data_IF_230860328442
#
_entry.id   IF_230860328442
#
_cell.length_a   1.000
_cell.length_b   1.000
_cell.length_c   1.000
_cell.angle_alpha   90.00
_cell.angle_beta   90.00
_cell.angle_gamma   90.00
#
_symmetry.space_group_name_H-M   'P 1'
#
loop_
_entity.id
_entity.type
_entity.pdbx_description
1 polymer ?
#
# COMPACT_ATOMS: atom_id res chain seq x y z
N UNK A 1 38.51 28.29 20.92
CA UNK A 1 37.68 26.76 20.17
C UNK A 1 38.75 26.34 20.22
N UNK A 2 39.64 26.39 19.32
CA UNK A 2 40.74 25.19 18.56
C UNK A 2 41.44 24.51 20.41
N UNK A 3 41.89 25.26 21.10
CA UNK A 3 42.53 25.03 22.77
C UNK A 3 41.57 23.89 23.51
N UNK A 4 40.19 24.34 23.48
CA UNK A 4 39.32 23.61 24.40
C UNK A 4 39.08 22.17 23.92
N UNK A 5 39.07 22.24 22.40
CA UNK A 5 39.39 21.07 21.35
C UNK A 5 40.04 19.80 21.65
N UNK A 6 41.33 20.55 21.95
CA UNK A 6 42.75 19.71 21.13
C UNK A 6 42.55 19.54 23.09
N UNK A 7 42.18 20.27 24.24
CA UNK A 7 42.38 19.83 25.60
C UNK A 7 41.73 18.52 25.84
N UNK A 8 40.79 18.83 25.81
CA UNK A 8 39.46 17.96 25.99
C UNK A 8 38.93 17.00 24.35
N UNK A 9 39.97 16.23 24.00
CA UNK A 9 39.63 15.78 22.81
C UNK A 9 38.90 14.39 23.07
N UNK A 10 39.65 13.62 23.90
CA UNK A 10 38.94 12.13 24.10
C UNK A 10 37.58 12.57 24.67
N UNK A 11 37.00 13.25 25.54
CA UNK A 11 35.90 13.67 25.93
C UNK A 11 34.63 13.98 25.24
N UNK A 12 35.32 14.84 24.01
CA UNK A 12 34.92 15.31 22.86
C UNK A 12 34.30 13.81 21.67
N UNK A 13 35.58 12.94 21.83
CA UNK A 13 35.52 11.85 20.73
C UNK A 13 34.26 11.06 21.31
N UNK A 14 34.29 10.88 22.85
CA UNK A 14 33.22 9.62 23.72
C UNK A 14 32.35 10.07 24.00
N UNK A 15 31.85 11.71 23.34
CA UNK A 15 30.60 11.97 22.75
C UNK A 15 29.83 12.29 21.52
N UNK A 16 30.66 12.36 20.79
CA UNK A 16 30.34 12.54 19.29
C UNK A 16 30.29 11.05 18.13
N UNK A 17 31.07 10.13 18.82
CA UNK A 17 31.11 8.75 18.38
C UNK A 17 29.53 8.12 18.33
N UNK A 18 29.09 8.49 19.31
CA UNK A 18 28.21 7.82 19.51
C UNK A 18 27.06 8.05 18.84
N UNK A 19 27.18 9.65 19.17
CA UNK A 19 25.57 10.56 18.06
C UNK A 19 26.06 10.21 16.71
N UNK A 20 27.30 10.25 15.99
CA UNK A 20 27.38 9.57 15.01
C UNK A 20 27.00 8.89 14.04
N UNK A 21 27.11 7.47 15.09
CA UNK A 21 26.64 6.23 15.09
C UNK A 21 25.22 6.26 14.66
N UNK A 22 24.32 6.76 15.39
CA UNK A 22 23.18 7.29 15.89
C UNK A 22 22.71 7.98 14.48
N UNK A 23 23.71 9.06 14.06
CA UNK A 23 22.94 9.69 12.83
C UNK A 23 23.34 8.76 11.66
N UNK A 24 24.42 7.65 11.53
CA UNK A 24 24.84 7.22 10.09
C UNK A 24 23.62 5.90 10.44
N UNK A 25 23.11 5.18 11.46
CA UNK A 25 22.16 4.17 11.29
C UNK A 25 20.63 4.97 10.60
N UNK A 26 20.68 5.89 11.26
CA UNK A 26 19.51 7.19 10.98
C UNK A 26 19.14 7.43 9.38
N UNK A 27 20.44 8.12 9.05
CA UNK A 27 20.44 8.54 7.74
C UNK A 27 20.25 7.03 6.45
N UNK A 28 21.48 5.91 6.91
CA UNK A 28 21.03 4.47 6.09
C UNK A 28 19.47 3.58 6.01
N UNK A 29 18.88 4.40 7.16
CA UNK A 29 17.85 3.82 7.52
C UNK A 29 16.40 4.29 6.73
N UNK A 30 16.70 5.77 7.30
CA UNK A 30 15.38 6.12 6.53
C UNK A 30 15.94 7.49 5.59
N UNK A 31 16.79 7.77 4.91
CA UNK A 31 16.68 7.89 3.59
C UNK A 31 16.07 7.62 2.37
N UNK A 32 16.71 6.59 2.42
CA UNK A 32 15.96 5.55 0.80
C UNK A 32 14.83 5.78 0.68
N UNK A 33 13.60 5.65 1.98
CA UNK A 33 12.26 5.87 1.61
C UNK A 33 11.98 7.18 1.42
N UNK A 34 12.89 8.27 1.43
CA UNK A 34 12.51 9.49 1.47
C UNK A 34 12.62 9.65 -0.45
N UNK A 35 13.45 9.12 -1.23
CA UNK A 35 13.64 9.28 -2.56
C UNK A 35 12.14 8.64 -3.67
N UNK A 36 11.99 7.53 -2.63
CA UNK A 36 10.55 7.02 -3.52
C UNK A 36 9.47 7.63 -3.65
N UNK A 37 9.34 8.13 -5.10
CA UNK A 37 8.27 9.19 -5.41
C UNK A 37 7.92 8.14 -6.93
N UNK A 38 6.71 8.51 -7.54
CA UNK A 38 6.06 8.21 -8.35
C UNK A 38 5.50 9.38 -8.92
N UNK A 39 5.09 9.87 -10.68
CA UNK A 39 4.72 10.43 -10.90
C UNK A 39 2.71 9.42 -11.25
N UNK A 40 3.02 8.57 -11.13
CA UNK A 40 1.68 7.87 -11.46
C UNK A 40 0.93 7.62 -10.54
N UNK A 41 -0.67 8.00 -10.44
CA UNK A 41 -1.54 8.03 -9.56
C UNK A 41 -1.99 6.47 -10.23
N UNK A 42 -2.18 5.68 -8.76
CA UNK A 42 -3.49 4.40 -9.16
C UNK A 42 -4.97 4.42 -8.84
N UNK A 43 -5.49 3.46 -9.31
CA UNK A 43 -6.70 2.96 -9.31
C UNK A 43 -6.70 1.96 -8.67
N UNK A 44 -7.62 1.35 -7.37
CA UNK A 44 -7.66 0.27 -6.81
C UNK A 44 -8.91 0.43 -6.32
N UNK A 45 -9.58 -1.10 -6.24
CA UNK A 45 -10.62 -1.07 -5.56
C UNK A 45 -10.70 -1.75 -4.27
N UNK A 46 -12.18 -1.67 -3.27
CA UNK A 46 -12.44 -1.91 -2.46
C UNK A 46 -13.84 -2.62 -2.46
N UNK A 47 -14.03 -3.29 -1.16
CA UNK A 47 -15.68 -3.20 -0.56
C UNK A 47 -16.09 -3.74 0.80
N UNK A 48 -17.10 -3.40 0.83
CA UNK A 48 -17.73 -3.97 1.68
C UNK A 48 -18.83 -5.20 2.13
N UNK A 49 -19.03 -5.83 2.71
CA UNK A 49 -20.52 -6.17 2.90
C UNK A 49 -21.25 -5.23 3.82
N UNK A 50 -22.45 -5.03 3.57
CA UNK A 50 -23.49 -4.59 4.00
C UNK A 50 -24.26 -4.83 5.42
N UNK A 51 -23.53 -5.99 6.00
CA UNK A 51 -24.23 -6.83 6.88
C UNK A 51 -23.41 -7.16 8.26
N UNK A 52 -22.06 -7.33 7.96
CA UNK A 52 -21.16 -7.70 8.79
C UNK A 52 -20.13 -6.64 9.85
N UNK A 53 -20.11 -6.52 10.76
CA UNK A 53 -19.02 -5.96 11.75
C UNK A 53 -17.58 -6.96 11.41
N UNK A 54 -18.05 -8.21 10.55
CA UNK A 54 -16.53 -8.59 10.38
C UNK A 54 -16.56 -8.51 8.86
N UNK A 55 -15.16 -8.18 8.52
CA UNK A 55 -14.61 -7.91 6.89
C UNK A 55 -14.28 -9.37 6.38
N UNK A 56 -15.29 -9.79 5.37
CA UNK A 56 -15.18 -10.75 4.63
C UNK A 56 -14.11 -10.03 3.32
N UNK A 57 -13.87 -11.42 3.39
CA UNK A 57 -12.04 -11.28 1.90
C UNK A 57 -13.19 -11.16 0.97
N UNK A 58 -13.59 -10.11 0.31
CA UNK A 58 -14.06 -10.09 -1.29
C UNK A 58 -12.95 -9.61 -2.22
N UNK A 59 -11.91 -9.95 -1.90
CA UNK A 59 -10.60 -9.74 -3.14
C UNK A 59 -11.28 -10.78 -4.18
N UNK A 60 -11.18 -11.94 -4.34
CA UNK A 60 -11.69 -12.88 -5.57
C UNK A 60 -12.55 -12.50 -6.22
N UNK A 61 -13.92 -11.23 -5.65
CA UNK A 61 -15.34 -10.88 -6.39
C UNK A 61 -14.57 -9.64 -6.68
N UNK A 62 -13.75 -8.94 -6.58
CA UNK A 62 -12.96 -7.83 -7.05
C UNK A 62 -12.46 -8.23 -8.07
N UNK A 63 -11.71 -9.22 -8.12
CA UNK A 63 -10.46 -9.56 -9.16
C UNK A 63 -11.40 -10.68 -10.46
N UNK A 64 -12.49 -10.91 -10.12
CA UNK A 64 -13.32 -11.27 -10.74
C UNK A 64 -14.05 -10.43 -11.54
N UNK A 65 -14.81 -9.37 -10.83
CA UNK A 65 -15.33 -7.72 -11.66
C UNK A 65 -15.20 -7.07 -12.03
N UNK A 66 -13.51 -6.67 -12.23
CA UNK A 66 -12.78 -5.34 -12.51
C UNK A 66 -11.56 -6.20 -13.12
N UNK A 67 -11.61 -5.68 -14.52
CA UNK A 67 -10.53 -5.78 -15.01
C UNK A 67 -9.51 -4.64 -16.27
N UNK A 68 -8.52 -4.75 -16.63
CA UNK A 68 -8.28 -3.92 -17.74
C UNK A 68 -8.15 -4.17 -18.78
N UNK A 69 -8.88 -4.06 -19.79
CA UNK A 69 -8.98 -4.28 -21.27
C UNK A 69 -8.65 -3.14 -21.87
N UNK A 70 -7.61 -3.30 -22.71
CA UNK A 70 -7.24 -2.54 -23.84
C UNK A 70 -7.15 -1.02 -23.31
N UNK A 71 -6.58 -0.85 -21.92
CA UNK A 71 -5.92 0.21 -21.00
C UNK A 71 -7.37 0.69 -20.74
N UNK A 72 -8.28 0.37 -20.91
CA UNK A 72 -9.56 0.77 -19.74
C UNK A 72 -10.47 -0.52 -19.25
N UNK A 73 -10.90 0.20 -17.72
CA UNK A 73 -11.66 -0.80 -16.74
C UNK A 73 -12.73 -1.45 -17.24
N UNK A 74 -12.93 -2.25 -17.48
CA UNK A 74 -13.94 -3.08 -17.89
C UNK A 74 -14.60 -4.22 -16.87
N UNK A 75 -15.91 -4.18 -16.93
CA UNK A 75 -16.87 -4.60 -15.44
C UNK A 75 -17.78 -5.74 -15.84
N UNK A 76 -16.87 -7.13 -15.72
CA UNK A 76 -17.22 -8.06 -16.16
C UNK A 76 -18.80 -8.85 -14.65
N UNK A 77 -20.04 -9.56 -15.94
CA UNK A 77 -20.33 -10.44 -14.70
C UNK A 77 -19.60 -11.24 -14.06
N UNK A 78 -20.19 -11.43 -12.69
CA UNK A 78 -19.97 -12.31 -11.81
C UNK A 78 -20.77 -13.08 -11.44
N UNK A 79 -20.99 -14.41 -11.25
CA UNK A 79 -21.93 -15.56 -11.22
C UNK A 79 -22.18 -15.49 -9.68
N UNK A 80 -23.26 -14.89 -8.61
CA UNK A 80 -22.99 -14.89 -7.27
C UNK A 80 -23.41 -16.38 -6.79
N UNK A 81 -24.05 -17.24 -7.41
CA UNK A 81 -24.54 -18.95 -7.66
C UNK A 81 -23.53 -19.55 -7.84
N UNK A 82 -21.92 -19.14 -8.29
CA UNK A 82 -21.09 -19.91 -8.70
C UNK A 82 -20.36 -20.84 -7.33
N UNK A 83 -20.61 -21.93 -7.07
CA UNK A 83 -19.61 -22.76 -6.02
C UNK A 83 -19.29 -23.75 -6.67
N UNK A 84 -17.44 -23.49 -6.70
CA UNK A 84 -16.26 -24.11 -7.64
C UNK A 84 -15.43 -25.63 -7.36
N UNK A 85 -15.52 -25.55 -6.06
CA UNK A 85 -15.74 -26.56 -5.03
C UNK A 85 -16.73 -27.63 -4.97
N UNK A 86 -17.89 -27.48 -5.02
CA UNK A 86 -19.42 -27.95 -5.13
C UNK A 86 -19.23 -28.45 -3.30
N UNK A 87 -19.15 -27.53 -2.72
CA UNK A 87 -19.33 -27.68 -1.00
C UNK A 87 -20.37 -27.83 -0.61
N UNK A 88 -21.69 -26.96 -1.60
CA UNK A 88 -23.03 -26.32 -0.98
C UNK A 88 -22.67 -25.32 -0.65
N UNK A 89 -21.33 -24.32 -0.67
CA UNK A 89 -21.34 -22.85 -0.49
C UNK A 89 -20.87 -22.20 -1.32
N UNK A 90 -22.23 -21.18 -1.46
CA UNK A 90 -21.35 -20.62 -2.95
C UNK A 90 -20.00 -19.45 -2.31
N UNK A 91 -19.57 -19.41 -3.68
CA UNK A 91 -17.69 -18.73 -3.88
C UNK A 91 -17.84 -17.24 -3.07
N UNK A 92 -18.81 -16.83 -3.41
CA UNK A 92 -19.65 -15.21 -3.48
C UNK A 92 -20.55 -14.62 -2.43
N UNK A 93 -20.86 -13.94 -1.43
CA UNK A 93 -21.86 -13.40 -0.70
C UNK A 93 -22.51 -12.76 -1.71
N UNK A 94 -23.80 -12.57 -1.53
CA UNK A 94 -25.03 -11.56 -2.98
C UNK A 94 -24.54 -10.20 -2.45
N UNK A 95 -24.06 -9.64 -1.46
CA UNK A 95 -23.94 -8.43 -0.87
C UNK A 95 -23.16 -7.46 -0.87
N UNK A 96 -22.23 -7.64 -1.58
CA UNK A 96 -21.07 -7.00 -1.75
C UNK A 96 -20.64 -5.49 -2.75
N UNK A 97 -20.48 -4.77 -1.79
CA UNK A 97 -20.98 -3.53 -2.11
C UNK A 97 -18.94 -2.86 -2.66
N UNK A 98 -18.70 -2.73 -4.26
CA UNK A 98 -17.64 -2.61 -4.46
C UNK A 98 -17.66 -1.27 -4.88
N UNK A 99 -16.05 -0.46 -4.20
CA UNK A 99 -15.96 0.75 -4.21
C UNK A 99 -14.76 1.08 -5.19
N UNK A 100 -14.59 2.24 -5.80
CA UNK A 100 -13.31 2.22 -6.88
C UNK A 100 -12.95 3.68 -6.36
N UNK A 101 -11.42 3.54 -6.20
CA UNK A 101 -10.65 4.90 -5.16
C UNK A 101 -9.35 4.69 -6.54
N UNK A 102 -9.12 6.50 -6.31
CA UNK A 102 -7.85 7.15 -7.10
C UNK A 102 -6.95 7.45 -6.18
N UNK A 103 -5.99 6.87 -6.16
CA UNK A 103 -5.05 6.98 -4.95
C UNK A 103 -3.80 7.99 -5.86
N UNK A 104 -4.18 9.37 -5.26
CA UNK A 104 -2.49 10.39 -5.57
C UNK A 104 -1.47 9.96 -4.58
N UNK A 105 -0.64 9.36 -5.66
CA UNK A 105 0.84 9.45 -4.87
C UNK A 105 1.80 9.91 -4.21
N UNK A 106 1.58 11.59 -5.17
CA UNK A 106 2.03 12.56 -4.30
C UNK A 106 2.07 12.85 -2.63
N UNK A 107 0.72 13.06 -2.67
CA UNK A 107 -0.10 13.39 -1.38
C UNK A 107 -0.61 12.36 -0.66
N UNK A 108 -0.13 11.26 -0.92
CA UNK A 108 -0.44 9.84 -0.32
C UNK A 108 -1.64 9.83 0.41
N UNK A 109 -3.04 9.88 -0.25
CA UNK A 109 -4.13 10.07 -0.27
C UNK A 109 -5.01 9.43 -1.05
N UNK A 110 -6.42 8.87 -0.83
CA UNK A 110 -7.44 8.38 -1.65
C UNK A 110 -8.33 9.10 -1.70
N UNK A 111 -8.86 9.10 -2.99
CA UNK A 111 -10.18 9.59 -2.99
C UNK A 111 -11.36 8.63 -3.73
N UNK A 112 -12.20 8.39 -3.03
CA UNK A 112 -13.48 7.53 -4.27
C UNK A 112 -14.05 8.12 -5.95
N UNK A 113 -13.83 7.48 -6.20
CA UNK A 113 -14.15 8.21 -7.82
C UNK A 113 -15.56 7.12 -8.34
N UNK A 114 -16.44 7.61 -9.24
CA UNK A 114 -17.33 6.77 -9.93
C UNK A 114 -16.72 5.84 -10.50
N UNK A 115 -17.74 4.57 -10.83
CA UNK A 115 -17.33 3.79 -12.27
C UNK A 115 -17.42 4.61 -13.68
N UNK A 116 -18.34 5.21 -13.48
CA UNK A 116 -18.24 6.34 -15.12
C UNK A 116 -16.36 7.16 -15.16
N UNK A 117 -16.24 7.92 -14.16
CA UNK A 117 -14.73 8.37 -14.26
C UNK A 117 -13.77 7.29 -14.32
N UNK A 118 -13.54 6.44 -13.43
CA UNK A 118 -12.77 5.08 -13.41
C UNK A 118 -12.49 4.47 -14.65
N UNK A 119 -13.41 4.14 -15.17
CA UNK A 119 -13.64 4.09 -17.01
C UNK A 119 -13.17 5.18 -18.46
N UNK A 120 -13.12 6.32 -18.20
CA UNK A 120 -13.03 7.38 -18.29
C UNK A 120 -11.25 7.36 -18.79
N UNK A 121 -10.33 6.97 -17.45
CA UNK A 121 -9.30 6.55 -17.38
C UNK A 121 -8.32 6.01 -18.02
N UNK A 122 -7.14 6.23 -18.57
CA UNK A 122 -6.19 5.24 -19.53
C UNK A 122 -5.40 4.37 -18.09
N UNK A 123 -5.37 3.44 -18.31
CA UNK A 123 -5.11 2.16 -17.06
C UNK A 123 -3.91 1.27 -17.32
N UNK A 124 -3.03 1.30 -16.77
CA UNK A 124 -2.19 -0.08 -17.28
C UNK A 124 -1.83 -0.86 -15.83
N UNK A 125 -2.39 -2.23 -16.36
CA UNK A 125 -2.57 -3.20 -15.15
C UNK A 125 -1.19 -3.64 -14.82
N UNK A 126 -0.21 -3.79 -14.86
CA UNK A 126 0.66 -4.21 -14.22
C UNK A 126 1.08 -3.58 -13.08
N UNK A 127 1.76 -4.10 -12.21
CA UNK A 127 2.06 -4.09 -10.63
C UNK A 127 2.91 -3.06 -10.56
N UNK A 128 3.81 -3.14 -11.50
CA UNK A 128 5.25 -1.83 -11.61
C UNK A 128 4.51 -0.76 -12.42
N UNK A 129 4.78 0.52 -12.21
CA UNK A 129 4.15 2.17 -12.67
C UNK A 129 5.50 1.33 -13.69
N UNK A 130 5.20 2.84 -14.92
CA UNK A 130 6.22 3.15 -16.04
C UNK A 130 7.43 4.04 -15.30
N UNK A 131 7.14 4.09 -14.17
CA UNK A 131 8.74 4.96 -13.94
C UNK A 131 9.31 3.62 -12.55
N UNK A 132 9.14 2.48 -12.75
CA UNK A 132 9.43 1.43 -11.76
C UNK A 132 9.32 1.20 -10.29
N UNK A 133 8.31 1.94 -9.78
CA UNK A 133 7.30 1.70 -8.22
C UNK A 133 6.33 0.95 -8.74
N UNK A 134 6.30 -0.42 -7.58
CA UNK A 134 5.83 -1.47 -7.50
C UNK A 134 4.54 -1.08 -6.37
N UNK A 135 3.53 -1.10 -6.84
CA UNK A 135 2.58 -1.72 -5.47
C UNK A 135 2.80 -3.02 -4.90
N UNK A 136 3.02 -2.69 -3.61
CA UNK A 136 3.15 -4.15 -3.18
C UNK A 136 2.34 -4.40 -1.60
N UNK A 137 1.68 -5.42 -1.26
CA UNK A 137 1.34 -5.90 0.04
C UNK A 137 2.59 -6.37 0.60
N UNK A 138 2.67 -5.90 2.00
CA UNK A 138 3.56 -6.42 3.07
C UNK A 138 3.24 -7.36 4.49
N UNK A 139 3.79 -8.10 4.63
CA UNK A 139 3.18 -8.94 6.21
C UNK A 139 4.96 -8.45 6.76
N UNK A 140 4.78 -7.43 7.56
CA UNK A 140 5.73 -7.30 8.50
C UNK A 140 5.68 -8.42 10.06
N UNK A 141 6.15 -9.03 9.80
CA UNK A 141 6.14 -9.93 10.95
C UNK A 141 7.21 -9.24 11.27
N UNK A 142 7.57 -8.05 12.61
CA UNK A 142 8.58 -7.77 13.49
C UNK A 142 8.87 -8.40 14.64
N UNK A 143 9.62 -9.38 14.52
CA UNK A 143 10.11 -10.92 15.22
C UNK A 143 11.30 -10.74 15.24
N UNK A 144 11.97 -9.75 15.48
CA UNK A 144 13.75 -9.38 15.21
C UNK A 144 14.09 -8.01 16.22
N UNK A 145 13.69 -7.23 17.10
CA UNK A 145 14.19 -6.06 18.20
C UNK A 145 14.86 -6.49 18.63
N UNK A 146 15.75 -6.39 18.78
CA UNK A 146 17.19 -6.65 20.45
C UNK A 146 16.87 -6.20 21.95
N UNK A 147 15.29 -6.34 21.95
CA UNK A 147 15.27 -5.87 23.24
C UNK A 147 14.44 -6.70 23.89
N UNK A 148 14.37 -7.06 24.96
CA UNK A 148 13.58 -7.89 25.63
C UNK A 148 12.26 -7.40 26.35
N UNK A 149 11.48 -6.50 25.70
CA UNK A 149 10.15 -6.52 26.44
C UNK A 149 9.45 -5.47 25.68
N UNK A 150 9.64 -5.77 24.12
CA UNK A 150 9.04 -5.66 22.84
C UNK A 150 7.91 -6.86 22.59
N UNK A 151 6.57 -5.87 22.55
CA UNK A 151 5.38 -7.17 22.17
C UNK A 151 5.35 -6.58 20.73
N UNK A 152 5.56 -7.66 19.75
CA UNK A 152 5.12 -7.56 18.50
C UNK A 152 4.32 -6.91 18.24
N UNK A 153 3.59 -5.69 17.42
CA UNK A 153 2.70 -5.38 17.03
C UNK A 153 2.47 -6.08 14.99
N UNK A 154 2.07 -6.87 14.78
CA UNK A 154 1.81 -6.95 13.40
C UNK A 154 1.53 -5.58 12.56
N UNK A 155 2.25 -5.27 11.92
CA UNK A 155 1.27 -4.23 10.81
C UNK A 155 1.42 -4.39 9.45
N UNK A 156 -0.05 -4.36 9.13
CA UNK A 156 -0.17 -4.96 8.05
C UNK A 156 -0.39 -3.72 6.68
N UNK A 157 -0.17 -3.73 5.88
CA UNK A 157 -0.22 -2.48 5.02
C UNK A 157 -0.18 -2.79 3.77
N UNK A 158 -0.27 -1.65 3.06
CA UNK A 158 0.29 -1.52 1.85
C UNK A 158 1.65 -0.82 1.36
N UNK A 159 2.13 -1.07 0.16
CA UNK A 159 3.73 -0.07 -0.14
C UNK A 159 3.79 0.64 -1.40
N UNK A 160 4.59 1.61 -1.31
CA UNK A 160 4.87 1.82 -2.90
C UNK A 160 6.57 1.37 -2.45
N UNK A 161 6.76 0.82 -3.68
CA UNK A 161 8.22 -0.39 -3.22
C UNK A 161 9.37 0.25 -4.57
N UNK A 162 10.40 0.44 -4.42
CA UNK A 162 11.54 0.83 -5.76
C UNK A 162 12.78 0.20 -5.10
N UNK A 163 13.11 -0.80 -6.01
CA UNK A 163 14.69 -1.64 -5.30
C UNK A 163 14.30 -1.78 -3.63
N UNK A 164 15.32 -1.23 -2.90
CA UNK A 164 15.47 -1.06 -1.21
C UNK A 164 14.41 -0.49 -0.42
N UNK A 165 13.85 0.71 -1.41
CA UNK A 165 12.81 2.05 -1.12
C UNK A 165 11.67 1.32 -0.91
N UNK A 166 10.71 1.81 0.27
CA UNK A 166 9.89 1.28 0.77
C UNK A 166 8.87 2.81 1.43
N UNK A 167 7.72 3.23 0.99
CA UNK A 167 6.70 3.95 1.35
C UNK A 167 5.28 3.63 1.34
N UNK A 168 5.11 3.84 2.88
CA UNK A 168 3.56 3.58 3.42
C UNK A 168 2.09 3.75 2.06
N UNK A 169 1.24 3.32 1.97
CA UNK A 169 0.16 4.03 1.22
C UNK A 169 -0.79 3.96 2.34
N UNK A 170 -1.56 5.42 2.45
CA UNK A 170 -2.52 5.68 2.94
C UNK A 170 -3.46 5.54 1.83
N UNK A 171 -4.57 4.45 2.38
CA UNK A 171 -5.68 3.85 1.73
C UNK A 171 -6.51 5.05 2.36
N UNK A 172 -8.17 5.05 1.80
CA UNK A 172 -8.81 5.34 2.50
C UNK A 172 -9.17 4.71 3.49
N UNK A 173 -9.53 5.00 4.91
CA UNK A 173 -9.73 4.53 6.18
C UNK A 173 -7.80 3.84 7.19
N UNK A 174 -7.41 5.15 7.03
CA UNK A 174 -6.30 4.55 8.42
C UNK A 174 -7.07 4.62 9.85
N UNK A 175 -8.37 5.20 10.22
CA UNK A 175 -9.01 5.22 10.88
C UNK A 175 -9.75 4.07 11.60
N UNK A 176 -10.31 3.42 10.36
CA UNK A 176 -10.80 2.09 9.88
C UNK A 176 -10.20 1.31 9.45
N UNK A 177 -8.88 0.67 9.92
CA UNK A 177 -8.03 -0.51 9.18
C UNK A 177 -8.41 -1.52 9.64
N UNK A 178 -9.30 -2.10 11.30
CA UNK A 178 -9.60 -3.09 11.13
C UNK A 178 -10.59 -3.64 10.34
N UNK A 179 -11.36 -2.90 9.79
CA UNK A 179 -12.50 -3.50 8.58
C UNK A 179 -12.09 -3.58 7.13
N UNK A 180 -10.82 -2.68 6.73
CA UNK A 180 -10.56 -2.92 5.09
C UNK A 180 -9.54 -3.32 4.68
N UNK A 181 -8.92 -4.08 6.21
CA UNK A 181 -7.40 -4.79 5.82
C UNK A 181 -7.14 -5.77 4.85
N UNK A 182 -8.23 -6.31 4.71
CA UNK A 182 -7.88 -6.93 3.53
C UNK A 182 -8.62 -6.85 1.80
N UNK A 183 -9.40 -5.87 1.89
CA UNK A 183 -10.50 -5.45 0.66
C UNK A 183 -9.47 -4.76 -0.25
N UNK A 184 -8.14 -4.84 -0.74
CA UNK A 184 -7.41 -3.87 -1.45
C UNK A 184 -7.18 -4.71 -2.90
N UNK A 185 -7.66 -4.27 -4.43
CA UNK A 185 -7.43 -4.98 -5.21
C UNK A 185 -6.81 -3.77 -6.14
N UNK A 186 -5.46 -4.23 -6.69
CA UNK A 186 -5.17 -2.94 -7.13
C UNK A 186 -5.71 -3.43 -9.05
N UNK A 187 -5.81 -1.92 -9.51
CA UNK A 187 -7.07 -2.26 -10.80
C UNK A 187 -5.22 -1.78 -11.88
N UNK A 188 -4.98 -0.94 -11.53
CA UNK A 188 -3.43 -0.31 -12.46
C UNK A 188 -3.45 1.26 -12.40
N UNK A 189 -1.89 1.44 -12.70
CA UNK A 189 -1.95 2.46 -12.98
C UNK A 189 -2.05 3.94 -14.15
N UNK A 190 -2.52 5.17 -13.50
CA UNK A 190 -3.37 5.97 -14.38
C UNK A 190 -2.21 6.31 -14.95
N UNK A 191 -2.15 6.40 -16.67
CA UNK A 191 -1.52 6.81 -17.76
C UNK A 191 -1.85 8.42 -18.08
N UNK A 192 -0.89 9.22 -18.53
CA UNK A 192 -1.64 10.14 -18.90
C UNK A 192 -1.93 10.14 -20.41
N UNK A 193 -3.01 10.86 -20.46
CA UNK A 193 -4.07 10.87 -22.15
C UNK A 193 -3.26 11.34 -22.54
N UNK A 194 -2.93 10.07 -24.10
CA UNK A 194 -2.62 10.41 -25.26
C UNK A 194 -4.10 11.71 -25.90
N UNK A 195 -3.41 13.32 -25.59
CA UNK A 195 -4.31 13.71 -25.99
C UNK A 195 -4.51 13.10 -27.61
#
# INVERSE_FOLDING_TARGET
MKEFIKKNFAILLAFILPILLIVIVALSSYLPSLFLSTNYNFVYTSCTDGRSSYPYYCENYLQKRYSVVDNKLVVNPVDLTQDSNKDGVVDFKQNYTARIFLHDTKKNESREITLAEAQMLTLNNLLTSPDGVTVSSNYSYNGGDFFPFSGGRSSYGYYLTQGKSKSKINLINSTDQYYYQNNFQFIGWVLPGRN
#
